data_IF_786426731143
#
_entry.id   IF_786426731143
#
_cell.length_a   1.000
_cell.length_b   1.000
_cell.length_c   1.000
_cell.angle_alpha   90.00
_cell.angle_beta   90.00
_cell.angle_gamma   90.00
#
_symmetry.space_group_name_H-M   'P 1'
#
loop_
_entity.id
_entity.type
_entity.pdbx_description
1 polymer ?
#
# COMPACT_ATOMS: atom_id res chain seq x y z
N UNK A 1 -69.18 -73.03 56.59
CA UNK A 1 -67.95 -72.17 57.68
C UNK A 1 -67.12 -71.70 56.80
N UNK A 2 -66.49 -70.61 56.86
CA UNK A 2 -66.32 -69.86 55.83
C UNK A 2 -64.09 -70.30 55.45
N UNK A 3 -64.11 -70.42 54.31
CA UNK A 3 -62.49 -70.35 54.32
C UNK A 3 -62.32 -68.96 53.36
N UNK A 4 -61.50 -68.18 54.25
CA UNK A 4 -60.41 -66.84 54.50
C UNK A 4 -59.96 -66.79 52.86
N UNK A 5 -60.09 -65.77 51.61
CA UNK A 5 -59.31 -65.63 51.03
C UNK A 5 -58.62 -64.68 51.18
N UNK A 6 -57.37 -64.86 50.80
CA UNK A 6 -56.09 -64.38 51.27
C UNK A 6 -56.47 -63.65 49.56
N UNK A 7 -56.10 -62.25 50.01
CA UNK A 7 -55.23 -61.30 49.01
C UNK A 7 -54.59 -61.61 48.21
N UNK A 8 -54.37 -62.22 46.99
CA UNK A 8 -53.47 -62.12 45.56
C UNK A 8 -52.92 -61.03 45.28
N UNK A 9 -51.61 -60.48 45.96
CA UNK A 9 -51.12 -59.60 45.25
C UNK A 9 -50.52 -59.42 43.76
N UNK A 10 -50.87 -58.49 43.02
CA UNK A 10 -50.99 -58.62 41.47
C UNK A 10 -49.36 -58.66 41.35
N UNK A 11 -48.97 -59.07 40.33
CA UNK A 11 -47.59 -59.59 39.51
C UNK A 11 -46.87 -58.55 39.85
N UNK A 12 -47.55 -56.93 39.67
CA UNK A 12 -46.52 -56.00 39.72
C UNK A 12 -45.72 -55.94 40.85
N UNK A 13 -46.55 -55.54 41.98
CA UNK A 13 -46.07 -55.58 43.64
C UNK A 13 -44.88 -56.32 43.93
N UNK A 14 -45.25 -57.70 43.08
CA UNK A 14 -43.85 -58.63 43.54
C UNK A 14 -42.30 -58.49 42.68
N UNK A 15 -42.68 -57.47 41.45
CA UNK A 15 -41.49 -57.17 40.68
C UNK A 15 -40.81 -56.15 41.39
N UNK A 16 -41.07 -55.40 41.81
CA UNK A 16 -41.07 -53.77 42.40
C UNK A 16 -40.24 -54.04 43.39
N UNK A 17 -39.68 -55.26 44.45
CA UNK A 17 -39.56 -55.93 45.50
C UNK A 17 -38.16 -56.59 45.46
N UNK A 18 -37.88 -57.20 43.88
CA UNK A 18 -36.85 -58.00 43.33
C UNK A 18 -36.01 -56.91 43.38
N UNK A 19 -35.45 -55.55 42.86
CA UNK A 19 -34.47 -54.95 42.96
C UNK A 19 -34.07 -54.54 41.70
N UNK A 20 -34.06 -55.31 40.52
CA UNK A 20 -33.56 -55.18 39.45
C UNK A 20 -35.04 -54.28 38.71
N UNK A 21 -34.76 -53.07 39.09
CA UNK A 21 -35.35 -52.13 38.50
C UNK A 21 -33.88 -51.12 37.95
N UNK A 22 -33.48 -50.78 36.95
CA UNK A 22 -32.46 -50.25 36.35
C UNK A 22 -32.67 -48.62 36.03
N UNK A 23 -32.66 -48.01 37.67
CA UNK A 23 -33.31 -46.88 37.43
C UNK A 23 -32.96 -45.63 36.37
N UNK A 24 -31.60 -45.80 36.02
CA UNK A 24 -31.26 -45.61 34.35
C UNK A 24 -32.06 -45.93 33.55
N UNK A 25 -32.45 -46.52 33.20
CA UNK A 25 -33.61 -47.07 31.97
C UNK A 25 -35.07 -46.45 32.09
N UNK A 26 -35.73 -46.09 33.05
CA UNK A 26 -36.75 -45.35 33.42
C UNK A 26 -36.39 -43.91 33.34
N UNK A 27 -35.43 -43.25 33.89
CA UNK A 27 -34.94 -41.91 33.61
C UNK A 27 -34.81 -41.77 32.17
N UNK A 28 -33.84 -43.05 31.52
CA UNK A 28 -33.74 -42.43 30.54
C UNK A 28 -35.12 -42.68 29.22
N UNK A 29 -35.98 -42.98 29.81
CA UNK A 29 -37.06 -43.40 29.30
C UNK A 29 -38.25 -42.30 29.28
N UNK A 30 -38.43 -41.58 30.51
CA UNK A 30 -38.97 -40.49 30.54
C UNK A 30 -38.17 -39.02 30.22
N UNK A 31 -36.77 -39.54 30.11
CA UNK A 31 -36.30 -38.36 29.06
C UNK A 31 -36.84 -37.98 27.51
N UNK A 32 -37.06 -39.05 26.97
CA UNK A 32 -36.95 -39.76 25.81
C UNK A 32 -38.42 -39.07 25.22
N UNK A 33 -39.61 -39.79 26.39
CA UNK A 33 -40.97 -39.40 26.06
C UNK A 33 -40.88 -38.07 26.30
N UNK A 34 -40.62 -37.31 27.17
CA UNK A 34 -40.25 -35.74 26.95
C UNK A 34 -39.82 -35.00 25.62
N UNK A 35 -38.60 -35.75 24.77
CA UNK A 35 -38.24 -34.97 23.93
C UNK A 35 -39.54 -35.65 23.12
N UNK A 36 -40.04 -36.10 22.46
CA UNK A 36 -40.99 -36.74 21.50
C UNK A 36 -42.53 -35.60 21.70
N UNK A 37 -42.39 -35.91 23.21
CA UNK A 37 -43.60 -34.59 23.16
C UNK A 37 -43.35 -32.83 22.77
N UNK A 38 -41.80 -32.82 23.53
CA UNK A 38 -41.63 -31.58 22.65
C UNK A 38 -41.39 -31.29 20.97
N UNK A 39 -41.04 -32.56 20.33
CA UNK A 39 -41.22 -32.52 19.13
C UNK A 39 -42.55 -32.39 18.14
N UNK A 40 -43.59 -33.06 19.06
CA UNK A 40 -44.86 -33.47 18.97
C UNK A 40 -45.41 -31.29 19.34
N UNK A 41 -44.83 -30.79 20.11
CA UNK A 41 -45.61 -29.27 20.14
C UNK A 41 -44.67 -28.62 19.78
N UNK A 42 -43.88 -28.71 18.92
CA UNK A 42 -43.29 -27.91 18.28
C UNK A 42 -44.15 -28.06 16.56
N UNK A 43 -44.17 -29.22 16.52
CA UNK A 43 -44.85 -29.17 14.86
C UNK A 43 -46.32 -28.76 15.13
N UNK A 44 -46.90 -28.86 16.46
CA UNK A 44 -48.12 -28.23 16.66
C UNK A 44 -48.36 -26.87 16.34
N UNK A 45 -47.01 -25.64 16.42
CA UNK A 45 -46.93 -24.50 17.04
C UNK A 45 -46.80 -24.01 17.97
N UNK A 46 -46.90 -24.95 19.24
CA UNK A 46 -46.84 -24.99 20.86
C UNK A 46 -45.71 -24.69 21.37
N UNK A 47 -44.75 -23.21 21.01
CA UNK A 47 -43.71 -23.19 21.31
C UNK A 47 -43.43 -23.02 22.67
N UNK A 48 -43.85 -22.48 23.28
CA UNK A 48 -43.45 -22.29 24.51
C UNK A 48 -43.65 -23.26 25.35
N UNK A 49 -44.91 -24.72 25.37
CA UNK A 49 -44.80 -25.73 25.90
C UNK A 49 -43.84 -26.99 25.43
N UNK A 50 -43.35 -26.66 24.04
CA UNK A 50 -42.31 -27.24 23.28
C UNK A 50 -40.95 -27.07 24.20
N UNK A 51 -40.68 -25.87 23.79
CA UNK A 51 -39.55 -25.45 25.25
C UNK A 51 -39.49 -26.03 26.25
N UNK A 52 -40.58 -25.77 27.16
CA UNK A 52 -41.40 -26.25 28.32
C UNK A 52 -40.59 -27.93 28.59
N UNK A 53 -40.58 -28.72 27.87
CA UNK A 53 -40.70 -30.11 27.32
C UNK A 53 -39.68 -30.67 27.32
N UNK A 54 -38.54 -29.74 26.53
CA UNK A 54 -37.15 -30.18 25.62
C UNK A 54 -36.34 -29.33 27.09
N UNK A 55 -36.90 -28.41 27.90
CA UNK A 55 -36.17 -28.03 29.21
C UNK A 55 -36.40 -29.11 30.46
N UNK A 56 -37.25 -29.96 30.45
CA UNK A 56 -37.47 -31.17 31.40
C UNK A 56 -36.78 -31.91 31.11
N UNK A 57 -36.90 -32.50 29.57
CA UNK A 57 -36.05 -33.56 28.99
C UNK A 57 -34.36 -33.56 29.46
N UNK A 58 -33.70 -32.23 29.73
CA UNK A 58 -32.37 -32.06 30.03
C UNK A 58 -32.34 -31.63 31.46
N UNK A 59 -33.61 -31.83 32.19
CA UNK A 59 -33.57 -31.48 33.67
C UNK A 59 -31.86 -32.64 34.22
N UNK A 60 -31.29 -33.64 33.52
CA UNK A 60 -30.51 -34.79 33.75
C UNK A 60 -29.08 -34.66 33.46
N UNK A 61 -29.13 -33.69 31.86
CA UNK A 61 -28.00 -33.97 31.48
C UNK A 61 -27.16 -32.02 31.42
N UNK A 62 -26.28 -31.56 31.88
CA UNK A 62 -25.51 -30.22 31.80
C UNK A 62 -24.92 -30.20 30.29
N UNK A 63 -25.71 -30.49 29.17
CA UNK A 63 -25.63 -30.35 28.12
C UNK A 63 -26.61 -29.12 27.40
N UNK A 64 -26.49 -28.68 26.36
CA UNK A 64 -26.55 -27.90 25.60
C UNK A 64 -28.22 -28.28 24.94
N UNK A 65 -29.09 -27.71 25.16
CA UNK A 65 -30.78 -28.25 24.45
C UNK A 65 -30.16 -27.46 23.07
N UNK A 66 -29.49 -28.22 21.67
CA UNK A 66 -29.43 -27.83 20.68
C UNK A 66 -30.97 -27.58 19.82
N UNK A 67 -32.05 -28.68 20.24
CA UNK A 67 -33.46 -28.98 19.81
C UNK A 67 -34.15 -27.62 19.77
N UNK A 68 -33.89 -26.98 21.23
CA UNK A 68 -34.21 -25.68 21.59
C UNK A 68 -33.73 -24.12 20.65
N UNK A 69 -32.04 -24.49 20.20
CA UNK A 69 -31.69 -23.68 19.75
C UNK A 69 -31.96 -23.33 18.25
N UNK A 70 -32.36 -24.67 17.81
CA UNK A 70 -33.01 -25.04 16.29
C UNK A 70 -34.16 -24.31 16.22
N UNK A 71 -34.93 -25.17 17.15
CA UNK A 71 -36.46 -24.30 16.88
C UNK A 71 -36.22 -22.97 17.14
N UNK A 72 -35.31 -22.16 17.73
CA UNK A 72 -35.87 -20.66 18.15
C UNK A 72 -35.13 -20.11 16.59
N UNK A 73 -33.99 -21.09 16.08
CA UNK A 73 -33.15 -20.25 15.27
C UNK A 73 -34.14 -19.95 13.54
N UNK A 74 -34.97 -21.35 13.72
CA UNK A 74 -35.69 -21.80 12.58
C UNK A 74 -36.93 -20.98 12.35
N UNK A 75 -37.48 -20.35 13.72
CA UNK A 75 -38.43 -19.23 13.92
C UNK A 75 -37.95 -17.83 14.26
N UNK A 76 -36.54 -17.68 13.58
CA UNK A 76 -36.06 -16.45 13.55
C UNK A 76 -36.32 -15.44 14.96
N UNK A 77 -36.62 -16.19 16.21
CA UNK A 77 -36.25 -16.00 17.47
C UNK A 77 -34.89 -15.51 17.73
N UNK A 78 -34.03 -15.26 17.52
CA UNK A 78 -32.30 -14.90 17.58
C UNK A 78 -31.90 -14.22 18.95
N UNK A 79 -32.99 -13.83 19.24
CA UNK A 79 -32.67 -12.94 20.95
C UNK A 79 -32.56 -14.18 21.93
N UNK A 80 -33.95 -14.56 22.00
CA UNK A 80 -34.96 -16.11 22.82
C UNK A 80 -33.49 -17.06 22.65
N UNK A 81 -33.00 -17.45 21.64
CA UNK A 81 -31.91 -18.25 21.52
C UNK A 81 -30.46 -18.25 21.89
N UNK A 82 -30.18 -16.61 21.55
CA UNK A 82 -29.31 -16.36 22.51
C UNK A 82 -29.17 -16.15 23.96
N UNK A 83 -30.36 -15.82 24.83
CA UNK A 83 -30.75 -16.13 25.92
C UNK A 83 -30.36 -17.33 26.43
N UNK A 84 -30.64 -18.79 26.40
CA UNK A 84 -30.84 -20.45 26.19
C UNK A 84 -29.54 -20.53 25.91
N UNK A 85 -28.43 -20.03 24.90
CA UNK A 85 -27.37 -20.17 25.07
C UNK A 85 -26.62 -19.46 26.30
N UNK A 86 -26.29 -18.19 26.83
CA UNK A 86 -25.79 -17.59 28.23
C UNK A 86 -26.41 -18.51 29.18
N UNK A 87 -27.31 -18.60 29.25
CA UNK A 87 -27.79 -19.56 30.52
C UNK A 87 -27.79 -20.81 30.91
N UNK A 88 -26.88 -21.22 29.80
CA UNK A 88 -26.46 -22.89 30.08
C UNK A 88 -25.42 -23.03 30.46
N UNK A 89 -24.62 -22.06 31.00
CA UNK A 89 -22.94 -21.83 31.39
C UNK A 89 -22.02 -22.36 30.67
N UNK A 90 -22.25 -22.89 29.51
CA UNK A 90 -21.28 -24.04 28.82
C UNK A 90 -21.08 -23.59 27.59
N UNK A 91 -20.02 -22.93 27.57
CA UNK A 91 -19.00 -22.40 26.25
C UNK A 91 -18.78 -22.88 24.92
N UNK A 92 -19.80 -23.77 24.52
CA UNK A 92 -19.71 -23.99 23.44
C UNK A 92 -19.85 -22.90 21.88
N UNK A 93 -18.13 -22.55 22.00
CA UNK A 93 -18.09 -20.99 21.20
C UNK A 93 -18.52 -21.60 20.29
N UNK A 94 -18.46 -22.65 19.84
CA UNK A 94 -19.08 -23.08 18.16
C UNK A 94 -19.99 -23.17 17.99
N UNK A 95 -21.19 -23.46 18.53
CA UNK A 95 -22.56 -23.41 18.19
C UNK A 95 -22.97 -22.06 18.39
N UNK A 96 -22.55 -20.94 19.52
CA UNK A 96 -22.80 -19.17 19.32
C UNK A 96 -22.35 -18.79 18.27
N UNK A 97 -20.90 -19.32 17.55
CA UNK A 97 -20.93 -18.94 16.51
C UNK A 97 -21.59 -18.94 15.08
N UNK A 98 -21.73 -20.50 14.95
CA UNK A 98 -23.28 -20.92 14.01
C UNK A 98 -24.53 -20.06 14.56
N UNK A 99 -25.00 -19.69 15.13
CA UNK A 99 -26.13 -19.09 15.70
C UNK A 99 -25.69 -17.36 14.78
N UNK A 100 -25.19 -16.97 15.33
CA UNK A 100 -24.74 -15.69 14.70
C UNK A 100 -24.03 -15.73 13.26
N UNK A 101 -23.88 -16.49 12.48
CA UNK A 101 -23.40 -16.71 11.29
C UNK A 101 -25.34 -17.32 10.71
N UNK A 102 -26.06 -17.42 10.83
CA UNK A 102 -27.37 -18.01 10.65
C UNK A 102 -28.10 -16.57 10.94
N UNK A 103 -27.89 -15.83 11.70
CA UNK A 103 -28.60 -14.38 11.55
C UNK A 103 -28.29 -13.59 10.92
N UNK A 104 -26.72 -13.05 10.76
CA UNK A 104 -25.74 -12.71 9.92
C UNK A 104 -26.52 -12.78 8.44
N UNK A 105 -27.08 -13.96 8.01
CA UNK A 105 -27.39 -14.56 6.88
C UNK A 105 -28.64 -13.76 6.22
N UNK A 106 -29.78 -14.24 7.60
CA UNK A 106 -30.93 -13.50 7.33
C UNK A 106 -31.24 -12.15 7.79
N UNK A 107 -29.81 -11.27 8.06
CA UNK A 107 -30.08 -9.59 8.05
C UNK A 107 -29.14 -9.31 7.14
N UNK A 108 -28.68 -10.35 6.41
CA UNK A 108 -28.50 -9.64 5.10
C UNK A 108 -29.91 -10.21 3.80
N UNK A 109 -30.45 -11.18 3.87
CA UNK A 109 -31.71 -11.27 2.99
C UNK A 109 -32.45 -10.01 3.44
N UNK A 110 -32.37 -9.59 4.57
CA UNK A 110 -33.34 -8.18 4.90
C UNK A 110 -33.25 -7.02 4.76
N UNK A 111 -31.85 -6.79 3.91
CA UNK A 111 -31.11 -5.87 3.56
C UNK A 111 -30.69 -5.21 4.86
N UNK A 112 -30.47 -5.40 5.44
CA UNK A 112 -29.61 -4.46 7.28
C UNK A 112 -28.01 -5.24 6.78
N UNK A 113 -27.47 -5.17 5.80
CA UNK A 113 -26.42 -5.48 5.26
C UNK A 113 -25.40 -4.96 6.41
N UNK A 114 -25.18 -3.60 6.91
CA UNK A 114 -24.26 -3.36 8.00
C UNK A 114 -24.36 -3.58 9.21
N UNK A 115 -25.35 -4.36 10.20
CA UNK A 115 -25.59 -5.02 10.77
C UNK A 115 -25.46 -6.65 10.81
N UNK A 116 -25.39 -7.13 9.49
CA UNK A 116 -24.79 -8.19 9.21
C UNK A 116 -23.40 -8.45 9.17
N UNK A 117 -22.80 -7.25 8.15
CA UNK A 117 -21.73 -7.30 8.43
C UNK A 117 -20.88 -7.41 10.08
N UNK A 118 -21.13 -7.03 10.74
CA UNK A 118 -21.27 -7.05 12.01
C UNK A 118 -20.92 -8.31 13.01
N UNK A 119 -22.27 -8.52 12.57
CA UNK A 119 -22.69 -10.21 13.06
C UNK A 119 -21.54 -11.20 12.54
N UNK A 120 -21.00 -11.21 10.76
CA UNK A 120 -20.56 -11.57 10.50
C UNK A 120 -19.18 -11.86 11.14
N UNK A 121 -18.62 -10.25 11.64
CA UNK A 121 -17.28 -10.31 12.51
C UNK A 121 -17.56 -10.78 13.38
N UNK A 122 -18.09 -10.89 14.51
CA UNK A 122 -18.73 -11.36 15.45
C UNK A 122 -18.80 -13.29 15.77
N UNK A 123 -18.77 -13.59 14.44
CA UNK A 123 -18.83 -14.73 14.53
C UNK A 123 -17.74 -15.49 13.98
N UNK A 124 -16.61 -14.96 13.32
CA UNK A 124 -15.53 -14.96 12.99
C UNK A 124 -15.32 -15.49 11.61
N UNK A 125 -16.43 -15.12 10.87
CA UNK A 125 -16.67 -15.18 9.26
C UNK A 125 -16.29 -13.86 8.58
N UNK A 126 -15.08 -13.88 8.84
CA UNK A 126 -14.22 -12.12 8.16
C UNK A 126 -13.96 -12.17 6.56
N UNK A 127 -14.28 -13.39 5.90
CA UNK A 127 -14.15 -13.44 4.65
C UNK A 127 -15.80 -12.62 3.86
N UNK A 128 -16.74 -13.48 4.83
CA UNK A 128 -17.78 -12.58 4.02
C UNK A 128 -18.72 -11.17 4.60
N UNK A 129 -17.54 -11.10 6.28
CA UNK A 129 -17.67 -9.95 6.36
C UNK A 129 -16.76 -8.41 5.77
N UNK A 130 -15.52 -9.13 4.87
CA UNK A 130 -14.74 -7.85 3.57
C UNK A 130 -15.52 -7.68 2.70
N UNK A 131 -16.28 -8.99 1.88
CA UNK A 131 -17.09 -8.92 0.54
C UNK A 131 -17.76 -8.08 0.66
N UNK A 132 -18.94 -8.17 1.90
CA UNK A 132 -19.92 -7.56 1.92
C UNK A 132 -19.26 -6.10 2.08
N UNK A 133 -18.62 -5.69 3.11
CA UNK A 133 -17.75 -4.37 3.53
C UNK A 133 -17.78 -3.98 2.02
N UNK A 134 -16.71 -4.46 1.68
CA UNK A 134 -16.29 -3.72 -0.10
C UNK A 134 -16.87 -3.43 -1.15
N UNK A 135 -17.92 -4.34 -1.05
CA UNK A 135 -19.03 -3.71 -1.56
C UNK A 135 -19.95 -2.49 -1.59
N UNK A 136 -19.97 -2.20 -0.22
CA UNK A 136 -20.59 -1.41 -0.07
C UNK A 136 -19.77 0.05 0.15
N UNK A 137 -18.24 -0.30 0.19
CA UNK A 137 -17.32 0.86 1.05
C UNK A 137 -17.00 1.09 2.09
N UNK A 138 -17.14 0.11 3.19
CA UNK A 138 -17.20 0.27 3.96
C UNK A 138 -16.11 0.58 5.04
N UNK A 139 -14.81 1.33 4.82
CA UNK A 139 -13.80 1.49 5.36
C UNK A 139 -13.56 1.21 6.98
N UNK A 140 -14.80 1.36 7.47
CA UNK A 140 -14.95 1.73 9.13
C UNK A 140 -14.76 0.02 9.63
N UNK A 141 -15.82 -0.64 9.45
CA UNK A 141 -15.64 -2.00 9.21
C UNK A 141 -14.60 -2.42 9.03
N UNK A 142 -13.76 -2.38 7.70
CA UNK A 142 -13.06 -2.92 6.91
C UNK A 142 -11.51 -2.96 8.38
N UNK A 143 -11.45 -1.81 9.15
CA UNK A 143 -10.56 -1.60 9.67
C UNK A 143 -10.60 -2.03 11.13
N UNK A 144 -12.10 -2.39 11.19
CA UNK A 144 -12.44 -3.13 12.57
C UNK A 144 -11.55 -4.44 12.44
N UNK A 145 -12.19 -5.05 11.09
CA UNK A 145 -11.49 -6.44 10.55
C UNK A 145 -10.17 -6.63 11.10
N UNK A 146 -9.50 -5.73 10.66
CA UNK A 146 -7.77 -5.92 10.26
C UNK A 146 -7.10 -5.27 11.69
N UNK A 147 -8.16 -4.83 12.42
CA UNK A 147 -7.44 -4.87 13.60
C UNK A 147 -7.68 -5.96 14.92
N UNK A 148 -8.70 -6.76 14.41
CA UNK A 148 -8.72 -8.16 15.51
C UNK A 148 -8.53 -9.22 14.63
N UNK A 149 -7.96 -9.09 13.50
CA UNK A 149 -7.17 -10.16 12.54
C UNK A 149 -5.33 -10.40 13.57
N UNK A 150 -4.55 -11.12 13.47
CA UNK A 150 -3.51 -11.33 13.90
C UNK A 150 -2.48 -12.00 12.47
N UNK A 151 -1.31 -11.81 12.94
CA UNK A 151 -0.22 -11.86 11.73
C UNK A 151 -0.68 -13.40 11.14
N UNK A 152 -0.86 -14.18 12.03
CA UNK A 152 -1.23 -15.63 10.92
C UNK A 152 -2.62 -16.15 9.98
N UNK A 153 -3.23 -14.56 10.02
CA UNK A 153 -4.51 -14.62 9.11
C UNK A 153 -4.51 -14.07 7.72
N UNK A 154 -3.21 -14.35 7.49
CA UNK A 154 -2.58 -14.27 5.69
C UNK A 154 -3.44 -13.24 4.57
N UNK A 155 -4.73 -14.26 4.72
CA UNK A 155 -5.79 -14.18 3.96
C UNK A 155 -6.62 -13.45 3.99
N UNK A 156 -7.08 -13.26 5.09
CA UNK A 156 -8.13 -12.07 5.52
C UNK A 156 -6.76 -10.82 5.33
N UNK A 157 -6.04 -11.15 5.76
CA UNK A 157 -5.50 -9.66 5.73
C UNK A 157 -5.24 -9.25 4.62
N UNK A 158 -4.63 -10.02 3.52
CA UNK A 158 -4.69 -9.83 1.90
C UNK A 158 -5.67 -9.03 1.45
N UNK A 159 -7.13 -10.25 1.48
CA UNK A 159 -8.40 -9.58 1.32
C UNK A 159 -8.86 -7.90 1.36
N UNK A 160 -8.28 -7.71 2.97
CA UNK A 160 -9.09 -6.71 3.60
C UNK A 160 -8.12 -5.21 2.98
N UNK A 161 -6.75 -5.80 2.78
CA UNK A 161 -5.62 -4.74 2.09
C UNK A 161 -5.86 -4.58 0.60
N UNK A 162 -6.29 -5.13 -0.21
CA UNK A 162 -6.93 -4.85 -1.46
C UNK A 162 -8.40 -4.28 -1.85
N UNK A 163 -8.91 -4.72 -0.77
CA UNK A 163 -10.30 -4.11 -0.81
C UNK A 163 -10.28 -2.81 0.07
N UNK A 164 -9.02 -2.18 1.22
CA UNK A 164 -9.16 -0.91 1.34
C UNK A 164 -8.44 0.04 0.06
N UNK A 165 -7.20 -0.68 -0.49
CA UNK A 165 -6.30 -0.01 -2.25
C UNK A 165 -7.76 0.34 -2.59
N UNK A 166 -8.62 0.03 -3.22
CA UNK A 166 -9.71 -0.25 -4.31
C UNK A 166 -10.94 0.92 -3.55
N UNK A 167 -10.93 1.80 -2.38
CA UNK A 167 -11.63 2.39 -1.56
C UNK A 167 -10.51 3.64 -1.66
N UNK A 168 -9.32 3.82 -2.14
CA UNK A 168 -8.48 4.60 -1.78
C UNK A 168 -7.67 5.03 -0.55
N UNK A 169 -7.51 4.32 0.75
CA UNK A 169 -7.21 4.00 1.63
C UNK A 169 -5.97 3.51 1.94
N UNK A 170 -4.70 4.05 1.34
CA UNK A 170 -3.48 3.65 1.02
C UNK A 170 -2.54 3.37 2.30
N UNK A 171 -2.84 4.10 3.23
CA UNK A 171 -2.47 3.77 4.41
C UNK A 171 -2.77 2.86 5.41
N UNK A 172 -4.39 2.51 5.43
CA UNK A 172 -4.98 1.52 6.44
C UNK A 172 -4.43 0.16 5.37
N UNK A 173 -4.15 0.49 4.09
CA UNK A 173 -3.63 -0.91 3.46
C UNK A 173 -2.67 -1.08 3.40
N UNK A 174 -1.30 -0.53 3.79
CA UNK A 174 0.08 -0.64 4.04
C UNK A 174 0.06 -1.37 5.38
N UNK A 175 -0.56 -0.37 6.30
CA UNK A 175 -0.72 -1.43 7.63
C UNK A 175 -1.01 -2.91 7.87
N UNK A 176 -2.42 -2.91 6.58
CA UNK A 176 -2.68 -4.48 6.52
C UNK A 176 -1.08 -5.62 6.10
N UNK A 177 -0.72 -4.97 5.32
CA UNK A 177 0.79 -6.07 5.28
C UNK A 177 1.80 -5.57 5.35
N UNK A 178 1.73 -4.61 6.51
CA UNK A 178 3.03 -4.68 7.05
C UNK A 178 2.96 -5.70 8.44
N UNK A 179 1.41 -5.80 9.00
CA UNK A 179 0.91 -7.00 10.13
C UNK A 179 1.83 -8.12 10.09
N UNK A 180 1.40 -8.46 8.42
CA UNK A 180 2.09 -10.04 8.31
C UNK A 180 3.52 -9.95 7.47
N UNK A 181 3.69 -8.71 7.28
CA UNK A 181 5.41 -8.49 7.14
C UNK A 181 5.93 -8.25 5.23
N UNK A 182 4.24 -7.90 4.82
CA UNK A 182 4.86 -8.28 3.16
C UNK A 182 5.26 -6.35 2.85
N UNK A 183 6.50 -6.83 2.68
CA UNK A 183 7.25 -5.22 2.21
C UNK A 183 7.12 -4.89 0.42
N UNK A 184 7.20 -5.98 0.01
CA UNK A 184 6.80 -5.79 -1.60
C UNK A 184 5.64 -4.75 -1.66
N UNK A 185 4.49 -5.75 -1.06
CA UNK A 185 3.16 -4.85 -1.70
C UNK A 185 3.15 -3.61 -0.57
N UNK A 186 3.75 -3.52 0.25
CA UNK A 186 3.66 -2.06 1.49
C UNK A 186 4.62 -0.97 0.06
N UNK A 187 5.34 -1.51 -0.12
CA UNK A 187 6.07 -0.57 -0.89
C UNK A 187 4.83 -0.28 -2.39
N UNK A 188 4.66 -0.85 -2.86
CA UNK A 188 4.35 -0.97 -4.24
C UNK A 188 2.68 0.44 -3.66
N UNK A 189 1.77 0.06 -3.12
CA UNK A 189 0.75 0.76 -1.88
C UNK A 189 1.66 2.31 -1.87
N UNK A 190 2.74 2.40 -1.32
CA UNK A 190 3.05 3.72 -1.21
C UNK A 190 3.81 4.57 -2.48
N UNK A 191 3.98 3.83 -3.48
CA UNK A 191 4.38 4.40 -5.00
C UNK A 191 3.34 4.78 -5.73
N UNK A 192 2.33 3.48 -5.78
CA UNK A 192 0.98 4.38 -6.26
C UNK A 192 0.36 5.48 -5.54
N UNK A 193 0.39 5.47 -4.33
CA UNK A 193 -0.36 6.89 -3.13
C UNK A 193 0.93 8.00 -3.37
N UNK A 194 1.87 8.26 -4.10
CA UNK A 194 3.21 8.80 -3.82
C UNK A 194 3.42 9.33 -2.85
N UNK A 195 3.32 8.63 -1.38
CA UNK A 195 3.49 8.66 0.12
C UNK A 195 5.22 8.36 0.61
N UNK A 196 6.36 9.03 -0.17
CA UNK A 196 8.02 8.64 -0.76
C UNK A 196 8.58 8.70 0.36
N UNK A 197 7.93 9.35 1.68
CA UNK A 197 8.48 9.38 3.11
C UNK A 197 8.51 8.12 4.04
N UNK A 198 7.25 7.46 3.79
CA UNK A 198 6.95 6.18 4.46
C UNK A 198 7.79 5.10 3.29
N UNK A 199 7.96 4.98 2.26
CA UNK A 199 8.53 4.06 1.28
C UNK A 199 10.01 4.18 1.52
N UNK A 200 10.57 5.54 2.05
CA UNK A 200 12.40 5.74 2.40
C UNK A 200 12.77 5.31 3.17
N UNK A 201 11.49 5.17 4.35
CA UNK A 201 12.21 4.66 6.00
C UNK A 201 11.86 3.06 5.82
N UNK A 202 11.04 2.48 5.03
CA UNK A 202 11.14 1.05 4.93
C UNK A 202 12.22 0.43 3.75
N UNK A 203 12.65 1.24 2.76
CA UNK A 203 14.24 0.86 2.20
C UNK A 203 15.12 0.99 2.96
N UNK A 204 15.47 2.08 3.88
CA UNK A 204 16.56 2.16 4.95
C UNK A 204 16.63 1.05 5.58
N UNK A 205 15.78 0.43 5.74
CA UNK A 205 15.67 -1.08 6.49
C UNK A 205 16.21 -2.19 5.59
N UNK A 206 15.28 -2.53 4.87
CA UNK A 206 15.36 -3.11 3.46
C UNK A 206 16.12 -2.74 1.95
N UNK A 207 17.51 -2.64 2.44
CA UNK A 207 18.06 -1.69 1.04
C UNK A 207 17.98 -3.10 -0.60
N UNK A 208 17.50 -3.98 -0.26
CA UNK A 208 17.10 -4.91 -1.61
C UNK A 208 16.04 -4.31 -2.45
N UNK A 209 15.36 -3.55 -1.70
CA UNK A 209 14.15 -2.88 -2.80
C UNK A 209 14.48 -1.28 -2.89
N UNK A 210 15.78 -1.01 -2.85
CA UNK A 210 16.16 0.40 -3.26
C UNK A 210 16.04 0.76 -4.41
N UNK A 211 16.02 0.22 -5.41
CA UNK A 211 15.80 0.26 -6.89
C UNK A 211 14.62 0.55 -6.97
N UNK A 212 13.92 -0.48 -6.14
CA UNK A 212 12.52 -0.41 -6.96
C UNK A 212 11.58 0.88 -6.64
N UNK A 213 11.93 1.39 -5.28
CA UNK A 213 11.46 3.03 -5.25
C UNK A 213 12.01 4.13 -5.42
N UNK A 214 13.33 4.05 -5.56
CA UNK A 214 14.25 5.53 -6.38
C UNK A 214 13.77 5.53 -7.93
N UNK A 215 13.81 4.61 -8.60
CA UNK A 215 13.61 4.53 -10.13
C UNK A 215 11.98 5.41 -10.50
N UNK A 216 11.07 4.28 -9.63
CA UNK A 216 9.57 5.54 -9.65
C UNK A 216 9.61 7.10 -9.19
N UNK A 217 10.31 7.40 -8.17
CA UNK A 217 10.54 8.32 -7.43
C UNK A 217 11.17 9.04 -8.20
N UNK A 218 12.74 9.04 -8.92
CA UNK A 218 12.94 9.53 -10.04
C UNK A 218 12.61 10.16 -10.97
N UNK A 219 11.68 9.27 -12.11
CA UNK A 219 10.82 9.24 -12.87
C UNK A 219 9.70 10.85 -12.48
N UNK A 220 8.84 10.13 -11.48
CA UNK A 220 7.72 11.45 -10.80
C UNK A 220 8.97 12.96 -10.70
N UNK A 221 9.91 12.54 -9.81
CA UNK A 221 10.73 13.89 -9.96
C UNK A 221 11.53 14.69 -11.31
N UNK A 222 11.48 13.70 -12.14
CA UNK A 222 11.68 14.69 -14.14
C UNK A 222 10.37 14.62 -14.25
N UNK A 223 9.46 14.38 -14.00
CA UNK A 223 7.95 14.77 -14.62
C UNK A 223 6.98 15.66 -14.27
N UNK A 224 7.73 16.29 -12.62
CA UNK A 224 7.71 17.77 -11.82
C UNK A 224 8.48 18.66 -12.46
N UNK A 225 9.42 18.27 -13.13
CA UNK A 225 10.59 19.50 -13.21
C UNK A 225 12.00 19.16 -12.26
N UNK A 226 11.83 18.88 -11.48
CA UNK A 226 12.80 18.83 -10.24
C UNK A 226 14.33 17.74 -10.51
N UNK A 227 14.72 18.39 -11.84
CA UNK A 227 15.64 17.33 -12.42
C UNK A 227 17.09 17.18 -11.36
N UNK A 228 17.25 18.21 -10.76
CA UNK A 228 18.54 18.12 -9.05
C UNK A 228 18.48 16.76 -8.41
N UNK A 229 17.23 16.66 -7.93
CA UNK A 229 16.45 15.73 -7.25
C UNK A 229 16.33 14.40 -7.99
N UNK A 230 16.12 14.40 -9.30
CA UNK A 230 15.68 13.57 -10.02
C UNK A 230 16.92 12.69 -10.27
N UNK A 231 18.24 13.10 -11.09
CA UNK A 231 19.17 13.04 -10.62
C UNK A 231 19.94 11.84 -9.17
N UNK A 232 19.85 13.04 -8.04
CA UNK A 232 20.93 12.48 -7.04
C UNK A 232 19.59 10.88 -6.67
N UNK A 233 17.96 11.04 -7.33
CA UNK A 233 17.33 9.76 -7.09
C UNK A 233 18.12 8.50 -7.83
N UNK A 234 18.07 9.14 -9.16
CA UNK A 234 18.46 7.72 -10.43
C UNK A 234 19.60 7.41 -9.63
N UNK A 235 20.82 8.32 -9.17
CA UNK A 235 21.82 7.63 -8.80
C UNK A 235 21.98 6.78 -7.51
N UNK A 236 20.93 6.91 -6.53
CA UNK A 236 20.63 5.96 -5.39
C UNK A 236 19.96 4.58 -5.67
N UNK A 237 19.39 4.45 -6.85
CA UNK A 237 19.08 3.79 -7.58
C UNK A 237 20.04 2.55 -8.33
N UNK A 238 21.47 3.18 -8.59
CA UNK A 238 21.81 2.36 -8.95
C UNK A 238 22.34 2.28 -11.08
N UNK A 239 21.36 3.41 -10.87
CA UNK A 239 21.30 3.32 -12.21
C UNK A 239 22.02 4.65 -12.87
N UNK A 240 23.34 5.03 -12.99
CA UNK A 240 24.36 5.96 -13.16
C UNK A 240 24.22 6.66 -14.75
N UNK A 241 24.22 5.53 -15.66
CA UNK A 241 24.22 6.09 -17.26
C UNK A 241 22.97 6.65 -17.38
N UNK A 242 21.84 5.90 -16.72
CA UNK A 242 20.75 6.80 -16.86
C UNK A 242 20.11 8.34 -16.04
N UNK A 243 21.26 8.23 -15.17
CA UNK A 243 21.12 9.84 -14.12
C UNK A 243 22.04 10.98 -15.44
N UNK A 244 23.09 10.17 -16.17
CA UNK A 244 24.17 11.02 -17.28
C UNK A 244 23.45 11.23 -18.19
N UNK A 245 22.80 10.63 -18.82
CA UNK A 245 21.89 10.66 -20.62
C UNK A 245 20.97 11.74 -20.02
N UNK A 246 19.81 11.63 -19.20
CA UNK A 246 18.70 12.62 -18.44
C UNK A 246 19.59 14.39 -18.42
N UNK A 247 20.62 14.37 -17.54
CA UNK A 247 21.39 15.64 -17.13
C UNK A 247 22.33 16.07 -18.24
N UNK A 248 22.63 15.34 -19.52
CA UNK A 248 23.08 15.69 -20.72
C UNK A 248 22.00 16.09 -21.60
N UNK A 249 21.07 15.41 -21.53
CA UNK A 249 19.45 15.86 -22.59
C UNK A 249 19.50 17.67 -21.93
N UNK A 250 19.32 17.57 -20.72
CA UNK A 250 19.22 18.61 -19.96
C UNK A 250 20.27 20.06 -19.79
N UNK A 251 21.82 19.65 -20.07
CA UNK A 251 22.46 20.41 -20.78
C UNK A 251 22.64 21.23 -22.50
N UNK A 252 21.92 20.50 -23.03
CA UNK A 252 21.48 20.43 -24.37
C UNK A 252 20.55 21.69 -24.20
N UNK A 253 19.18 21.05 -23.98
CA UNK A 253 17.86 21.91 -23.69
C UNK A 253 18.42 23.02 -23.04
N UNK A 254 19.30 23.33 -21.92
CA UNK A 254 19.40 24.54 -21.41
C UNK A 254 20.45 25.53 -22.80
N UNK A 255 21.24 24.97 -23.33
CA UNK A 255 21.99 25.33 -24.38
C UNK A 255 21.62 25.79 -25.71
N UNK A 256 20.22 25.40 -26.00
CA UNK A 256 19.25 25.69 -27.02
C UNK A 256 18.71 26.81 -26.79
N UNK A 257 18.57 27.03 -25.39
CA UNK A 257 17.29 27.97 -24.77
C UNK A 257 17.93 29.21 -24.45
N UNK A 258 19.41 29.48 -24.65
CA UNK A 258 20.59 30.23 -24.43
C UNK A 258 20.72 30.58 -22.90
N UNK A 259 20.61 29.57 -22.05
CA UNK A 259 20.69 29.52 -20.64
C UNK A 259 22.47 28.72 -20.27
N UNK A 260 23.05 29.56 -20.81
CA UNK A 260 24.42 29.37 -21.14
C UNK A 260 25.15 29.04 -19.29
N UNK A 261 24.87 29.66 -18.73
CA UNK A 261 25.00 29.27 -17.09
C UNK A 261 24.41 28.45 -16.57
N UNK A 262 23.46 27.78 -17.11
CA UNK A 262 22.80 26.01 -16.22
C UNK A 262 23.33 25.27 -17.29
N UNK A 263 23.89 25.40 -18.40
CA UNK A 263 24.29 24.45 -19.31
C UNK A 263 25.73 24.24 -18.85
N UNK A 264 26.60 25.49 -18.68
CA UNK A 264 28.06 25.59 -17.63
C UNK A 264 27.85 24.27 -16.54
N UNK A 265 26.71 24.85 -15.27
CA UNK A 265 26.32 24.15 -14.28
C UNK A 265 26.27 22.58 -14.43
N UNK A 266 25.41 22.18 -15.73
CA UNK A 266 25.12 21.09 -15.65
C UNK A 266 25.92 19.97 -16.54
N UNK A 267 26.80 20.69 -17.36
CA UNK A 267 28.11 20.09 -17.80
C UNK A 267 29.55 20.02 -16.59
N UNK A 268 29.20 21.04 -15.95
CA UNK A 268 30.57 20.62 -14.56
C UNK A 268 29.87 19.42 -13.64
N UNK A 269 28.34 19.43 -13.40
CA UNK A 269 27.97 18.41 -12.83
C UNK A 269 28.00 16.78 -13.54
N UNK A 270 28.44 16.73 -14.65
CA UNK A 270 28.31 15.35 -15.70
C UNK A 270 30.00 15.30 -15.76
N UNK A 271 30.84 15.95 -15.51
CA UNK A 271 32.52 15.98 -15.03
C UNK A 271 32.21 15.24 -13.84
N UNK A 272 31.90 15.54 -12.67
CA UNK A 272 31.73 14.99 -11.45
C UNK A 272 31.31 13.86 -11.33
N UNK A 273 30.48 13.55 -11.75
CA UNK A 273 29.38 12.40 -12.06
C UNK A 273 30.85 11.22 -12.63
N UNK A 274 31.05 11.67 -13.66
CA UNK A 274 32.50 11.22 -14.52
C UNK A 274 33.53 10.29 -13.42
N UNK A 275 34.03 11.33 -12.84
CA UNK A 275 34.88 11.51 -11.55
C UNK A 275 34.72 9.64 -10.54
N UNK A 276 33.24 10.70 -9.88
CA UNK A 276 32.51 9.73 -8.74
C UNK A 276 32.55 8.00 -9.40
N UNK A 277 31.86 7.78 -10.75
CA UNK A 277 32.13 6.44 -11.19
C UNK A 277 33.45 5.96 -11.58
N UNK A 278 34.58 6.77 -11.86
CA UNK A 278 35.91 6.08 -11.70
C UNK A 278 36.48 5.23 -10.13
N UNK A 279 36.00 5.91 -9.57
CA UNK A 279 36.10 5.80 -7.68
C UNK A 279 35.54 4.18 -7.62
N UNK A 280 34.76 3.35 -8.77
CA UNK A 280 34.11 2.04 -8.51
C UNK A 280 35.43 0.93 -8.68
N UNK A 281 35.73 0.18 -7.57
CA UNK A 281 36.82 -0.50 -8.24
C UNK A 281 36.56 -1.52 -9.24
N UNK A 282 35.47 -1.91 -9.73
CA UNK A 282 35.07 -2.92 -11.15
C UNK A 282 34.63 -2.62 -12.21
N UNK A 283 35.61 -1.33 -13.04
CA UNK A 283 35.90 -0.97 -14.09
C UNK A 283 37.03 -1.23 -14.72
N UNK A 284 36.77 -1.94 -15.81
CA UNK A 284 37.69 -2.06 -16.71
C UNK A 284 38.46 -0.96 -17.21
N UNK A 285 40.03 -1.49 -17.96
CA UNK A 285 40.99 -0.48 -18.32
C UNK A 285 40.63 0.52 -19.62
N UNK A 286 39.71 -0.29 -20.22
CA UNK A 286 38.71 0.57 -21.73
C UNK A 286 37.55 1.44 -21.31
N UNK A 287 36.87 1.35 -20.38
CA UNK A 287 35.51 1.93 -19.56
C UNK A 287 36.22 3.27 -19.01
N UNK A 288 37.45 2.77 -18.19
CA UNK A 288 38.49 4.12 -17.50
C UNK A 288 39.20 5.00 -18.75
N UNK A 289 39.54 4.97 -19.98
CA UNK A 289 39.77 5.38 -20.72
C UNK A 289 38.43 6.38 -21.36
N UNK A 290 37.64 5.75 -21.73
CA UNK A 290 36.26 6.36 -21.93
C UNK A 290 35.31 7.48 -21.38
N UNK A 291 35.62 6.89 -19.98
CA UNK A 291 35.06 7.99 -18.45
C UNK A 291 35.99 9.02 -19.05
N UNK A 292 37.43 8.92 -18.73
CA UNK A 292 38.12 10.19 -18.62
C UNK A 292 38.55 11.04 -20.05
N UNK A 293 37.85 10.62 -21.26
CA UNK A 293 37.43 11.44 -22.58
C UNK A 293 36.42 12.01 -21.83
N UNK A 294 35.17 11.01 -21.87
CA UNK A 294 33.89 12.34 -21.29
C UNK A 294 34.12 13.18 -20.39
N UNK A 295 35.08 12.98 -19.04
CA UNK A 295 35.16 13.82 -18.35
C UNK A 295 35.54 15.35 -19.00
N UNK A 296 36.90 14.82 -19.92
CA UNK A 296 37.77 16.49 -20.57
C UNK A 296 36.45 16.72 -21.44
N UNK A 297 35.78 16.26 -21.79
CA UNK A 297 35.16 16.84 -22.93
C UNK A 297 34.34 17.35 -22.32
N UNK A 298 33.42 17.22 -21.22
CA UNK A 298 32.25 17.61 -20.54
C UNK A 298 32.67 18.86 -19.34
N UNK A 299 34.09 18.77 -18.88
CA UNK A 299 34.79 19.77 -18.13
C UNK A 299 35.29 21.17 -19.30
N UNK A 300 35.63 20.86 -20.67
CA UNK A 300 35.59 21.83 -21.41
C UNK A 300 34.29 22.54 -22.10
N UNK A 301 33.07 21.78 -21.88
CA UNK A 301 32.09 22.72 -22.60
C UNK A 301 31.60 23.16 -21.13
N UNK A 302 31.87 23.16 -19.90
CA UNK A 302 31.35 23.78 -18.79
C UNK A 302 32.12 24.73 -18.75
N UNK A 303 33.46 24.91 -19.12
CA UNK A 303 34.35 26.22 -18.85
C UNK A 303 33.58 26.99 -20.15
N UNK A 304 33.42 26.79 -21.31
CA UNK A 304 32.86 27.23 -22.32
C UNK A 304 31.77 27.95 -22.06
N UNK A 305 30.83 27.48 -21.87
CA UNK A 305 29.29 27.66 -21.22
C UNK A 305 29.13 28.55 -20.36
N UNK A 306 29.92 28.67 -18.99
CA UNK A 306 30.10 29.22 -18.39
C UNK A 306 30.72 30.67 -18.65
N UNK A 307 32.04 30.96 -19.44
CA UNK A 307 32.58 32.23 -20.33
C UNK A 307 31.60 32.76 -21.03
N UNK A 308 30.93 31.78 -21.61
CA UNK A 308 30.18 32.84 -22.92
C UNK A 308 29.22 33.04 -22.50
N UNK A 309 28.28 32.46 -21.46
CA UNK A 309 27.36 33.04 -20.45
C UNK A 309 27.56 34.79 -20.26
N UNK A 310 29.00 35.31 -19.99
CA UNK A 310 29.24 36.56 -19.98
C UNK A 310 29.12 37.49 -21.13
N UNK A 311 29.58 37.13 -21.93
CA UNK A 311 30.09 37.61 -22.86
C UNK A 311 28.28 37.94 -23.84
N UNK A 312 27.40 37.02 -24.20
CA UNK A 312 26.27 36.55 -24.12
C UNK A 312 25.23 37.86 -23.72
N UNK A 313 25.48 37.69 -22.00
CA UNK A 313 24.42 38.62 -21.46
C UNK A 313 25.33 40.39 -21.83
N UNK A 314 26.60 40.56 -22.01
CA UNK A 314 27.09 41.89 -22.51
C UNK A 314 26.44 42.42 -24.06
N UNK A 315 26.27 41.58 -24.64
CA UNK A 315 25.95 41.48 -26.27
C UNK A 315 24.48 42.16 -26.31
N UNK A 316 23.30 41.18 -25.30
CA UNK A 316 22.15 41.43 -25.14
C UNK A 316 21.41 42.50 -24.45
N UNK A 317 22.02 42.56 -22.64
CA UNK A 317 21.28 43.31 -22.24
C UNK A 317 22.26 44.90 -22.51
N UNK A 318 21.81 46.14 -22.27
CA UNK A 318 21.69 47.09 -22.58
C UNK A 318 23.04 47.48 -21.10
N UNK A 319 23.25 47.12 -20.40
CA UNK A 319 24.40 47.35 -18.92
C UNK A 319 25.53 46.25 -19.43
N UNK A 320 26.53 46.67 -19.16
CA UNK A 320 27.89 45.84 -18.83
C UNK A 320 27.63 45.56 -17.57
N UNK A 321 28.00 44.62 -17.06
CA UNK A 321 28.51 43.75 -15.58
C UNK A 321 29.93 43.72 -15.16
N UNK A 322 30.84 43.94 -15.93
CA UNK A 322 32.24 43.81 -15.79
C UNK A 322 33.16 44.83 -16.50
N UNK A 323 33.97 45.30 -16.32
CA UNK A 323 35.25 46.22 -17.52
C UNK A 323 35.62 45.67 -18.63
N UNK A 324 35.90 46.66 -19.86
CA UNK A 324 35.79 45.60 -21.15
C UNK A 324 36.99 44.52 -21.23
N UNK A 325 38.23 45.16 -19.93
CA UNK A 325 39.55 44.61 -20.27
C UNK A 325 38.93 43.18 -19.91
N UNK A 326 38.39 42.98 -19.13
CA UNK A 326 37.68 41.15 -18.84
C UNK A 326 36.80 40.71 -19.32
N UNK A 327 36.00 41.09 -20.65
CA UNK A 327 35.32 40.51 -21.43
C UNK A 327 36.11 40.63 -22.51
N UNK A 328 37.27 40.99 -22.87
CA UNK A 328 38.56 41.11 -23.82
C UNK A 328 39.19 39.88 -23.05
N UNK A 329 39.94 39.26 -21.64
CA UNK A 329 40.13 38.05 -21.68
C UNK A 329 39.25 36.94 -21.77
N UNK A 330 38.18 37.32 -21.17
CA UNK A 330 37.18 36.30 -21.33
C UNK A 330 36.54 35.19 -23.50
N UNK A 331 37.22 36.83 -23.81
CA UNK A 331 37.08 36.09 -25.46
C UNK A 331 37.93 35.48 -26.07
N UNK A 332 39.69 35.92 -25.38
CA UNK A 332 40.52 35.11 -25.55
C UNK A 332 40.94 34.20 -25.49
N UNK A 333 40.20 33.55 -24.29
CA UNK A 333 40.44 32.57 -23.34
C UNK A 333 39.20 31.22 -24.36
N UNK A 334 37.82 32.19 -24.54
CA UNK A 334 36.80 31.36 -25.69
C UNK A 334 37.58 30.88 -27.10
N UNK A 335 38.11 32.00 -27.46
CA UNK A 335 39.24 31.48 -28.75
C UNK A 335 39.97 30.74 -28.80
N UNK A 336 41.20 30.76 -27.67
CA UNK A 336 41.53 29.86 -27.74
C UNK A 336 41.09 28.16 -27.49
N UNK A 337 40.17 28.01 -26.60
CA UNK A 337 39.70 26.86 -26.46
C UNK A 337 39.35 26.22 -27.69
N UNK A 338 38.05 26.75 -28.38
CA UNK A 338 37.68 26.86 -29.51
C UNK A 338 38.24 26.21 -30.70
N UNK A 339 39.28 26.77 -30.67
CA UNK A 339 40.65 25.81 -31.94
C UNK A 339 40.79 24.47 -31.84
N UNK A 340 40.40 23.84 -30.00
CA UNK A 340 40.39 22.37 -30.05
C UNK A 340 39.16 21.55 -30.30
N UNK A 341 38.26 22.01 -30.64
CA UNK A 341 37.09 21.72 -30.97
C UNK A 341 35.57 22.80 -31.09
N UNK A 342 34.86 22.35 -32.05
CA UNK A 342 33.47 23.26 -31.98
C UNK A 342 32.30 22.77 -30.63
N UNK A 343 31.66 23.77 -29.97
CA UNK A 343 30.94 23.50 -29.10
C UNK A 343 29.87 23.65 -29.41
N UNK A 344 28.64 22.92 -29.48
CA UNK A 344 27.20 23.38 -30.07
C UNK A 344 26.72 24.63 -29.43
N UNK A 345 25.78 25.32 -30.25
CA UNK A 345 25.19 26.88 -29.71
C UNK A 345 26.47 27.90 -29.27
N UNK A 346 27.35 27.87 -29.45
CA UNK A 346 27.94 28.78 -29.10
C UNK A 346 28.43 29.83 -30.72
N UNK A 347 28.41 30.66 -30.61
CA UNK A 347 28.63 31.40 -31.80
C UNK A 347 30.19 32.09 -31.76
N UNK A 348 30.99 31.52 -32.92
CA UNK A 348 32.75 32.05 -32.75
C UNK A 348 32.09 33.67 -33.37
N UNK A 349 31.58 33.87 -34.09
CA UNK A 349 31.17 35.15 -34.40
C UNK A 349 30.71 36.05 -33.55
N UNK A 350 30.17 35.86 -32.26
CA UNK A 350 30.38 36.77 -30.56
C UNK A 350 31.31 36.86 -30.33
N UNK A 351 32.50 36.06 -30.21
CA UNK A 351 33.43 35.51 -29.67
C UNK A 351 34.35 36.70 -30.15
N UNK A 352 34.68 36.96 -31.53
CA UNK A 352 35.12 37.35 -32.58
C UNK A 352 34.75 39.16 -32.49
N UNK A 353 33.43 39.25 -32.24
CA UNK A 353 33.03 40.63 -32.04
C UNK A 353 33.59 41.78 -31.54
N UNK A 354 33.43 40.91 -29.93
CA UNK A 354 34.08 41.64 -28.99
C UNK A 354 35.77 41.89 -29.34
N UNK A 355 36.75 40.75 -29.83
CA UNK A 355 37.27 41.63 -30.48
C UNK A 355 38.04 42.30 -31.25
N UNK A 356 36.59 42.81 -32.29
CA UNK A 356 36.94 43.85 -32.93
C UNK A 356 36.40 44.59 -31.95
N UNK A 357 35.50 45.25 -31.42
CA UNK A 357 34.21 46.34 -30.74
C UNK A 357 35.80 46.70 -29.84
N UNK A 358 36.41 46.07 -29.03
CA UNK A 358 37.48 46.35 -28.29
C UNK A 358 38.86 47.26 -29.09
N UNK A 359 39.20 46.67 -30.31
CA UNK A 359 40.19 47.35 -31.05
C UNK A 359 39.86 48.50 -31.93
N UNK A 360 38.61 48.38 -32.06
CA UNK A 360 38.21 49.20 -33.04
C UNK A 360 37.31 49.93 -32.42
N UNK A 361 36.49 50.25 -31.61
CA UNK A 361 35.91 51.60 -30.94
C UNK A 361 36.54 52.21 -29.71
N UNK A 362 38.01 52.80 -30.21
CA UNK A 362 37.86 54.11 -30.42
C UNK A 362 37.11 54.65 -31.13
N UNK A 363 35.92 55.40 -30.94
CA UNK A 363 35.25 56.15 -32.29
C UNK A 363 33.65 55.15 -32.03
N UNK A 364 32.57 56.32 -32.09
CA UNK A 364 31.61 56.16 -31.82
C UNK A 364 30.94 55.12 -33.23
N UNK A 365 30.04 54.60 -33.51
CA UNK A 365 28.51 54.70 -34.66
C UNK A 365 28.32 53.04 -34.98
N UNK A 366 28.26 52.60 -34.42
CA UNK A 366 27.22 51.06 -35.13
C UNK A 366 26.27 50.75 -34.29
N UNK A 367 25.46 51.79 -34.21
CA UNK A 367 23.66 51.17 -33.90
C UNK A 367 22.95 51.02 -35.85
N UNK A 368 23.97 50.66 -36.65
CA UNK A 368 23.66 50.91 -38.12
C UNK A 368 23.55 49.72 -38.65
N UNK A 369 24.61 48.46 -38.76
CA UNK A 369 24.64 47.68 -39.50
C UNK A 369 24.69 45.98 -39.44
N UNK A 370 23.31 45.93 -37.65
CA UNK A 370 22.90 44.48 -37.71
C UNK A 370 21.47 44.54 -38.05
N UNK A 371 20.66 45.16 -39.25
CA UNK A 371 19.66 45.04 -39.52
C UNK A 371 19.79 44.50 -41.05
N UNK A 372 20.61 43.71 -41.92
CA UNK A 372 20.75 43.53 -43.08
C UNK A 372 21.32 41.99 -43.56
N UNK A 373 21.14 41.42 -42.30
CA UNK A 373 21.39 39.56 -42.62
C UNK A 373 20.15 38.78 -41.23
N UNK A 374 18.93 39.05 -42.19
CA UNK A 374 17.78 38.35 -42.19
C UNK A 374 18.29 36.81 -42.63
#
# INVERSE_FOLDING_TARGET
MLISISKRSTPFNERSKRGEWNNKELINNSSNISMILGDISAYLGNFNEAVMYYTQANSNSNKINHKIIDMYTDLRRFNEAHEMIKSNNNDDINEHKLLLSKNADWAKSTNEHRTAAKMYIDAGEYMKAIELSDLHGWTDILLDISRRLDKSDHEYLECCARSLTRLGEYAFAADCYAKYGDIENQLNLYIESYNWEEAFSLVEKHHDYTRKVYLPYANWLAENDKFEEAQTAFIKAGLQNEAISVLEQLATCAAKESRFDDAGFYYWKLSVLCLNMLDNETITKTDYQELLDRYDNFQRKADVYYVYNNIHHFLHEPFASHMSETYFNMARYLIHILQFGDIPEVSKAYSFSDFVFNNVFCFCSISFLMNSIC
#
